data_IF_612458127982
#
_entry.id   IF_612458127982
#
_cell.length_a   1.000
_cell.length_b   1.000
_cell.length_c   1.000
_cell.angle_alpha   90.00
_cell.angle_beta   90.00
_cell.angle_gamma   90.00
#
_symmetry.space_group_name_H-M   'P 1'
#
loop_
_entity.id
_entity.type
_entity.pdbx_description
1 polymer ?
#
# COMPACT_ATOMS: atom_id res chain seq x y z
N UNK A 1 -29.11 5.27 -6.07
CA UNK A 1 -29.34 6.26 -4.80
C UNK A 1 -28.26 5.98 -4.05
N UNK A 2 -27.60 6.75 -3.85
CA UNK A 2 -25.30 6.72 -3.28
C UNK A 2 -26.25 6.85 -1.88
N UNK A 3 -25.35 5.65 -1.82
CA UNK A 3 -25.08 5.25 -0.05
C UNK A 3 -23.71 5.42 -0.18
N UNK A 4 -24.11 6.98 0.64
CA UNK A 4 -22.74 7.33 1.00
C UNK A 4 -22.12 6.48 2.20
N UNK A 5 -20.96 5.98 2.24
CA UNK A 5 -20.59 5.74 3.26
C UNK A 5 -20.99 6.09 4.95
N UNK A 6 -21.67 5.98 5.13
CA UNK A 6 -21.83 6.19 6.73
C UNK A 6 -20.90 5.80 7.78
N UNK A 7 -19.58 5.78 7.77
CA UNK A 7 -19.06 5.23 9.09
C UNK A 7 -19.94 5.81 10.21
N UNK A 8 -20.41 4.62 10.89
CA UNK A 8 -20.67 5.02 12.23
C UNK A 8 -20.35 5.47 13.12
N UNK A 9 -19.31 5.16 12.98
CA UNK A 9 -18.00 6.05 14.57
C UNK A 9 -16.78 6.33 13.81
N UNK A 10 -17.01 7.38 12.06
CA UNK A 10 -15.66 8.14 12.41
C UNK A 10 -16.17 9.63 12.86
N UNK A 11 -15.40 10.19 13.03
CA UNK A 11 -15.48 11.28 12.98
C UNK A 11 -15.21 12.45 11.92
N UNK A 12 -16.13 12.91 11.69
CA UNK A 12 -15.91 14.00 10.65
C UNK A 12 -15.05 15.56 10.81
N UNK A 13 -14.62 16.01 10.34
CA UNK A 13 -14.14 17.62 10.84
C UNK A 13 -14.95 18.28 10.15
N UNK A 14 -15.73 19.54 10.79
CA UNK A 14 -16.67 19.86 10.48
C UNK A 14 -16.16 21.82 10.14
N UNK A 15 -14.77 21.64 10.24
CA UNK A 15 -13.91 22.78 9.79
C UNK A 15 -12.82 22.74 8.98
N UNK A 16 -12.80 23.70 8.12
CA UNK A 16 -12.14 23.70 7.17
C UNK A 16 -10.43 24.14 7.52
N UNK A 17 -10.24 24.79 8.80
CA UNK A 17 -9.37 25.70 9.39
C UNK A 17 -8.61 23.96 10.23
N UNK A 18 -9.12 23.19 10.98
CA UNK A 18 -8.77 21.84 11.50
C UNK A 18 -8.15 20.75 10.48
N UNK A 19 -8.74 20.99 9.33
CA UNK A 19 -8.02 20.16 7.87
C UNK A 19 -6.65 20.75 7.65
N UNK A 20 -6.55 21.97 7.88
CA UNK A 20 -5.34 22.62 7.11
C UNK A 20 -4.34 22.53 7.91
N UNK A 21 -4.56 22.42 9.59
CA UNK A 21 -3.27 22.01 10.12
C UNK A 21 -2.92 21.06 10.35
N UNK A 22 -3.50 19.81 10.16
CA UNK A 22 -3.32 18.86 9.53
C UNK A 22 -1.93 18.52 8.19
N UNK A 23 -2.35 19.32 7.31
CA UNK A 23 -1.35 19.36 5.97
C UNK A 23 0.39 19.89 6.72
N UNK A 24 0.31 20.57 7.91
CA UNK A 24 1.90 20.91 8.41
C UNK A 24 2.31 19.72 9.03
N UNK A 25 2.13 18.90 9.07
CA UNK A 25 2.50 17.60 10.03
C UNK A 25 2.82 16.98 8.45
N UNK A 26 4.42 17.31 8.25
CA UNK A 26 4.60 16.18 7.05
C UNK A 26 5.50 15.43 8.07
N UNK A 27 5.35 14.60 8.74
CA UNK A 27 6.34 13.34 9.32
C UNK A 27 7.29 13.20 8.17
N UNK A 28 8.27 13.11 8.12
CA UNK A 28 9.64 12.86 7.34
C UNK A 28 9.28 10.86 6.82
N UNK A 29 8.51 10.53 7.72
CA UNK A 29 7.81 9.18 7.28
C UNK A 29 7.04 9.33 6.29
N UNK A 30 7.35 8.06 5.34
CA UNK A 30 7.04 7.53 3.84
C UNK A 30 6.12 6.56 3.93
N UNK A 31 4.94 6.42 3.96
CA UNK A 31 3.80 5.31 3.49
C UNK A 31 4.93 4.11 3.03
N UNK A 32 6.14 4.09 1.76
CA UNK A 32 7.29 3.02 1.47
C UNK A 32 8.38 3.46 1.34
N UNK A 33 9.21 2.93 1.65
CA UNK A 33 10.70 3.64 2.03
C UNK A 33 11.60 3.12 1.30
N UNK A 34 12.02 1.77 1.21
CA UNK A 34 12.84 0.87 0.41
C UNK A 34 13.88 1.86 -0.91
N UNK A 35 14.10 1.25 -1.31
CA UNK A 35 14.71 2.42 -2.78
C UNK A 35 14.20 3.39 -3.67
N UNK A 36 13.43 4.12 -2.51
CA UNK A 36 12.14 5.00 -3.24
C UNK A 36 12.81 6.71 -3.40
N UNK A 37 12.36 7.13 -4.51
CA UNK A 37 12.29 8.72 -4.46
C UNK A 37 11.17 9.48 -4.52
N UNK A 38 10.68 10.30 -3.80
CA UNK A 38 9.38 11.23 -4.15
C UNK A 38 9.38 11.98 -5.07
N UNK A 39 8.69 12.29 -6.27
CA UNK A 39 8.59 13.33 -6.82
C UNK A 39 7.49 13.93 -7.53
N UNK A 40 7.25 14.75 -7.83
CA UNK A 40 5.72 15.62 -7.99
C UNK A 40 4.84 14.76 -9.25
N UNK A 41 3.89 16.01 -9.09
CA UNK A 41 2.60 14.91 -10.45
C UNK A 41 3.20 15.78 -11.44
N UNK A 42 3.42 16.86 -11.29
CA UNK A 42 4.12 17.46 -12.57
C UNK A 42 5.64 16.71 -13.58
N UNK A 43 6.37 16.72 -12.43
CA UNK A 43 7.49 15.59 -13.07
C UNK A 43 7.45 14.81 -14.06
N UNK A 44 5.96 13.78 -13.56
CA UNK A 44 5.50 12.55 -14.42
C UNK A 44 5.12 13.03 -15.25
N UNK A 45 4.15 13.65 -15.45
CA UNK A 45 3.31 14.44 -16.60
C UNK A 45 4.28 14.83 -17.48
N UNK A 46 4.75 15.91 -17.09
CA UNK A 46 5.85 16.76 -18.11
C UNK A 46 7.14 16.40 -18.60
N UNK A 47 7.83 15.50 -17.63
CA UNK A 47 9.52 15.26 -17.67
C UNK A 47 9.59 13.52 -18.51
N UNK A 48 8.54 12.99 -17.55
CA UNK A 48 8.91 11.81 -17.87
C UNK A 48 8.03 11.00 -19.25
N UNK A 49 8.14 10.91 -20.31
CA UNK A 49 7.75 10.20 -21.74
C UNK A 49 8.12 8.69 -21.26
N UNK A 50 7.47 7.98 -21.52
CA UNK A 50 6.74 6.61 -21.08
C UNK A 50 7.29 5.74 -22.45
N UNK A 51 8.00 5.18 -22.97
CA UNK A 51 8.13 4.65 -24.48
C UNK A 51 6.78 3.82 -24.88
N UNK A 52 6.73 3.67 -25.85
CA UNK A 52 5.51 2.77 -26.64
C UNK A 52 6.34 1.14 -26.45
N UNK A 53 5.54 0.32 -25.60
CA UNK A 53 6.29 -1.11 -25.51
C UNK A 53 5.36 -2.07 -26.74
N UNK A 54 4.09 -1.65 -26.97
CA UNK A 54 3.55 -2.93 -27.46
C UNK A 54 3.59 -2.65 -28.90
N UNK A 55 3.70 -4.09 -29.54
CA UNK A 55 3.54 -4.07 -30.99
C UNK A 55 2.98 -3.70 -31.96
N UNK A 56 1.83 -3.06 -31.95
CA UNK A 56 0.84 -2.26 -32.84
C UNK A 56 0.79 -0.65 -32.25
N UNK A 57 2.36 -0.67 -31.34
CA UNK A 57 2.31 1.06 -31.03
C UNK A 57 1.11 1.90 -30.52
N UNK A 58 0.22 1.03 -29.40
CA UNK A 58 -0.54 1.46 -28.25
C UNK A 58 0.20 1.84 -27.81
N UNK A 59 -0.41 3.33 -27.37
CA UNK A 59 -0.05 3.80 -25.57
C UNK A 59 -0.31 3.32 -24.44
N UNK A 60 0.84 2.90 -23.89
CA UNK A 60 0.79 2.36 -22.55
C UNK A 60 -0.08 3.50 -21.60
N UNK A 61 -0.86 3.24 -20.83
CA UNK A 61 -1.41 3.88 -19.80
C UNK A 61 -0.41 4.21 -19.33
N UNK A 62 0.04 5.38 -18.71
CA UNK A 62 1.55 5.83 -17.70
C UNK A 62 1.30 5.93 -16.47
N UNK A 63 2.62 6.27 -15.49
CA UNK A 63 2.12 6.55 -14.48
C UNK A 63 1.35 7.84 -13.62
N UNK A 64 1.50 8.85 -14.65
CA UNK A 64 0.85 10.14 -14.40
C UNK A 64 -1.04 10.03 -14.72
N UNK A 65 -1.23 9.10 -16.31
CA UNK A 65 -2.46 8.65 -16.45
C UNK A 65 -3.44 8.19 -15.41
N UNK A 66 -2.38 6.86 -14.65
CA UNK A 66 -2.78 6.25 -13.81
C UNK A 66 -3.42 6.87 -12.32
N UNK A 67 -2.48 7.93 -12.21
CA UNK A 67 -2.50 8.79 -10.87
C UNK A 67 -4.01 9.49 -11.09
N UNK A 68 -4.02 10.46 -12.17
CA UNK A 68 -4.80 11.06 -12.38
C UNK A 68 -6.52 10.48 -12.86
N UNK A 69 -7.04 9.64 -13.47
CA UNK A 69 -7.31 8.46 -13.27
C UNK A 69 -8.11 8.46 -11.71
N UNK A 70 -6.89 7.60 -11.41
CA UNK A 70 -7.27 7.53 -9.31
C UNK A 70 -7.96 8.81 -8.45
N UNK A 71 -7.52 9.37 -8.88
CA UNK A 71 -7.14 10.74 -8.15
C UNK A 71 -9.04 11.37 -8.80
N UNK A 72 -9.36 11.25 -9.76
CA UNK A 72 -10.45 11.56 -10.63
C UNK A 72 -11.85 10.72 -9.84
N UNK A 73 -11.82 9.21 -9.82
CA UNK A 73 -12.62 8.58 -9.42
C UNK A 73 -12.81 8.56 -7.75
N UNK A 74 -11.73 8.93 -6.90
CA UNK A 74 -11.59 9.31 -5.55
C UNK A 74 -12.25 10.53 -5.36
N UNK A 75 -12.38 11.59 -5.79
CA UNK A 75 -12.88 13.47 -5.87
C UNK A 75 -14.16 13.03 -6.31
N UNK A 76 -14.65 12.23 -7.28
CA UNK A 76 -16.24 11.61 -7.69
C UNK A 76 -16.63 11.19 -6.50
N UNK A 77 -16.30 9.80 -6.01
CA UNK A 77 -16.89 8.80 -5.23
C UNK A 77 -17.00 9.93 -3.74
N UNK A 78 -15.69 10.47 -3.36
CA UNK A 78 -15.83 11.14 -2.11
C UNK A 78 -16.43 12.67 -2.19
N UNK A 79 -17.04 12.95 -3.24
CA UNK A 79 -17.09 14.34 -3.56
C UNK A 79 -17.62 15.32 -2.41
N UNK A 80 -18.07 14.99 -1.25
CA UNK A 80 -18.66 15.49 -0.04
C UNK A 80 -17.44 15.70 0.91
N UNK A 81 -15.93 15.01 0.42
CA UNK A 81 -14.62 14.98 1.65
C UNK A 81 -13.40 15.66 1.23
N UNK A 82 -12.87 16.21 2.01
CA UNK A 82 -11.32 16.33 1.14
C UNK A 82 -10.78 15.51 0.94
N UNK A 83 -10.61 15.52 -0.66
CA UNK A 83 -9.26 14.61 -0.98
C UNK A 83 -8.00 15.13 -1.06
N UNK A 84 -6.74 14.80 -0.57
CA UNK A 84 -5.50 15.55 -0.59
C UNK A 84 -4.74 15.12 -1.66
N UNK A 85 -3.72 15.85 -2.00
CA UNK A 85 -3.08 15.68 -2.86
C UNK A 85 -2.16 14.04 -3.16
N UNK A 86 -1.87 13.67 -4.24
CA UNK A 86 -1.07 12.46 -4.24
C UNK A 86 0.05 12.52 -3.92
N UNK A 87 0.86 11.61 -3.05
CA UNK A 87 1.98 11.44 -2.24
C UNK A 87 2.53 10.36 -3.28
N UNK A 88 3.81 10.50 -3.95
CA UNK A 88 4.19 9.71 -5.37
C UNK A 88 5.47 9.16 -4.80
N UNK A 89 5.98 7.97 -4.66
CA UNK A 89 6.68 7.43 -4.67
C UNK A 89 7.46 6.55 -5.76
N UNK A 90 8.85 6.71 -6.46
CA UNK A 90 9.20 5.99 -7.51
C UNK A 90 10.47 5.18 -7.33
N UNK A 91 10.04 4.34 -8.12
CA UNK A 91 11.96 3.37 -8.21
C UNK A 91 12.86 4.11 -9.05
N UNK A 92 14.46 3.20 -9.00
CA UNK A 92 15.00 4.17 -10.13
C UNK A 92 14.40 4.40 -11.03
N UNK A 93 15.15 5.61 -11.74
CA UNK A 93 15.09 6.25 -13.15
C UNK A 93 15.75 5.20 -14.33
N UNK A 94 14.36 4.88 -15.59
CA UNK A 94 15.03 4.45 -16.74
C UNK A 94 15.46 5.22 -17.74
N UNK A 95 16.26 5.44 -18.62
CA UNK A 95 16.48 6.23 -19.71
C UNK A 95 16.28 5.39 -21.11
N UNK A 96 15.11 6.15 -21.93
CA UNK A 96 14.48 5.67 -22.87
C UNK A 96 14.73 6.54 -23.72
N UNK A 97 13.49 6.10 -25.37
CA UNK A 97 13.60 7.50 -26.29
C UNK A 97 12.02 8.05 -26.11
N UNK A 98 11.51 8.57 -26.92
CA UNK A 98 10.17 9.40 -27.03
C UNK A 98 10.09 7.98 -28.44
N UNK A 99 8.35 7.98 -27.95
CA UNK A 99 8.26 7.23 -29.06
C UNK A 99 8.56 7.37 -30.30
N UNK A 100 8.57 8.47 -30.90
CA UNK A 100 8.97 8.57 -32.56
C UNK A 100 10.13 8.81 -32.98
N UNK A 101 10.96 8.07 -31.59
CA UNK A 101 12.33 8.16 -31.82
C UNK A 101 12.72 6.48 -31.92
N UNK A 102 11.87 5.44 -31.71
CA UNK A 102 12.08 4.03 -31.39
C UNK A 102 12.84 3.24 -32.55
N UNK A 103 12.77 3.96 -33.63
CA UNK A 103 13.27 3.51 -34.96
C UNK A 103 14.39 3.98 -35.36
N UNK A 104 14.95 5.17 -34.50
CA UNK A 104 16.43 6.13 -35.20
C UNK A 104 17.03 5.25 -34.33
N UNK A 105 18.58 5.00 -35.79
CA UNK A 105 19.75 4.48 -35.19
C UNK A 105 20.74 5.05 -34.32
N UNK A 106 21.28 4.84 -33.33
CA UNK A 106 21.83 5.20 -32.00
C UNK A 106 22.37 6.06 -32.59
N UNK A 107 23.32 6.20 -33.42
CA UNK A 107 24.19 7.51 -33.87
C UNK A 107 23.16 8.55 -34.18
N UNK A 108 21.95 8.67 -35.04
CA UNK A 108 21.35 9.46 -35.02
C UNK A 108 20.32 10.44 -34.16
N UNK A 109 20.81 9.69 -32.72
CA UNK A 109 19.85 10.05 -31.69
C UNK A 109 19.97 11.70 -31.15
N UNK A 110 18.92 12.66 -31.20
CA UNK A 110 19.37 14.07 -30.71
C UNK A 110 19.06 13.63 -29.12
N UNK A 111 19.48 15.11 -28.48
CA UNK A 111 19.00 15.03 -26.75
C UNK A 111 17.10 15.37 -27.01
N UNK A 112 16.80 15.46 -27.73
CA UNK A 112 15.41 15.60 -27.88
C UNK A 112 14.47 14.07 -27.93
N UNK A 113 15.19 13.34 -28.89
CA UNK A 113 14.99 11.81 -28.81
C UNK A 113 14.79 11.05 -27.55
N UNK A 114 15.14 11.53 -26.15
CA UNK A 114 15.87 10.76 -25.14
C UNK A 114 14.95 11.69 -24.30
N UNK A 115 14.48 10.42 -23.37
CA UNK A 115 13.46 10.14 -22.42
C UNK A 115 13.84 9.58 -21.11
N UNK A 116 13.17 10.28 -20.11
CA UNK A 116 13.42 9.02 -18.66
C UNK A 116 12.14 8.76 -18.28
N UNK A 117 11.67 7.88 -17.27
CA UNK A 117 10.95 7.20 -17.48
C UNK A 117 11.20 6.17 -15.89
N UNK A 118 9.67 5.54 -14.95
CA UNK A 118 10.36 5.30 -13.58
C UNK A 118 9.71 3.99 -14.03
N UNK A 119 10.20 2.62 -13.60
CA UNK A 119 10.15 1.02 -13.73
C UNK A 119 8.89 0.80 -13.24
N UNK A 120 8.86 1.81 -11.92
CA UNK A 120 7.81 1.44 -10.80
C UNK A 120 7.06 2.60 -10.27
N UNK A 121 5.64 2.95 -9.85
CA UNK A 121 5.25 4.10 -9.04
C UNK A 121 4.31 3.43 -8.06
N UNK A 122 4.50 3.59 -6.85
CA UNK A 122 3.09 3.91 -5.75
C UNK A 122 3.20 5.82 -5.35
N UNK A 123 1.50 5.35 -5.18
CA UNK A 123 0.82 6.73 -4.79
C UNK A 123 -0.01 6.16 -3.68
N UNK A 124 -0.32 7.84 -2.79
CA UNK A 124 -1.03 7.46 -1.75
C UNK A 124 -2.07 8.66 -1.97
N UNK A 125 -3.67 8.45 -1.80
CA UNK A 125 -4.13 9.80 -1.41
C UNK A 125 -5.00 9.74 0.08
N UNK A 126 -4.60 10.34 0.75
CA UNK A 126 -5.68 10.80 1.87
C UNK A 126 -6.83 11.44 1.85
N UNK A 127 -7.75 11.19 2.54
CA UNK A 127 -9.25 11.54 2.77
C UNK A 127 -9.40 12.00 4.33
N UNK A 128 -8.59 12.85 4.65
CA UNK A 128 -8.21 13.27 6.01
C UNK A 128 -9.47 13.75 6.76
N UNK A 129 -10.91 13.73 6.30
CA UNK A 129 -12.13 14.15 6.87
C UNK A 129 -12.96 12.89 7.25
N UNK A 130 -12.26 11.66 6.21
CA UNK A 130 -12.76 10.25 7.27
C UNK A 130 -11.74 9.95 7.89
N UNK A 131 -11.51 9.66 9.23
CA UNK A 131 -10.82 9.18 10.00
C UNK A 131 -11.38 8.19 11.33
N UNK A 132 -10.30 7.30 11.81
CA UNK A 132 -11.28 6.97 13.06
C UNK A 132 -9.59 7.13 14.02
N UNK A 133 -9.73 7.29 15.49
CA UNK A 133 -9.08 6.83 16.33
C UNK A 133 -8.95 5.36 17.02
N UNK A 134 -7.98 4.67 16.75
CA UNK A 134 -7.66 3.57 17.43
C UNK A 134 -6.43 3.68 18.41
N UNK A 135 -6.33 3.41 19.89
CA UNK A 135 -5.35 3.30 20.85
C UNK A 135 -5.04 4.44 20.77
N UNK A 136 -5.45 5.61 20.42
CA UNK A 136 -4.49 7.06 20.39
C UNK A 136 -3.78 7.14 18.99
N UNK A 137 -3.82 6.65 18.11
CA UNK A 137 -3.60 6.71 17.01
C UNK A 137 -4.64 7.08 15.45
N UNK A 138 -4.30 8.47 15.45
CA UNK A 138 -5.23 8.90 13.99
C UNK A 138 -5.47 7.63 13.03
N UNK A 139 -6.28 7.53 12.32
CA UNK A 139 -6.02 6.61 10.94
C UNK A 139 -6.99 7.18 9.79
N UNK A 140 -6.35 7.94 8.68
CA UNK A 140 -7.31 8.46 7.70
C UNK A 140 -7.31 7.41 6.64
N UNK A 141 -8.61 7.77 6.34
CA UNK A 141 -8.76 6.67 4.85
C UNK A 141 -7.99 6.94 3.83
N UNK A 142 -7.87 6.15 2.69
CA UNK A 142 -6.50 6.57 2.09
C UNK A 142 -6.82 5.66 1.11
N UNK A 143 -6.40 6.26 -0.16
CA UNK A 143 -6.28 4.84 -1.37
C UNK A 143 -5.26 4.63 -1.29
N UNK A 144 -4.70 3.65 -2.15
CA UNK A 144 -2.92 3.33 -2.91
C UNK A 144 -3.33 3.05 -4.00
N UNK A 145 -2.38 3.29 -5.13
CA UNK A 145 -2.03 2.48 -6.06
C UNK A 145 -0.56 2.14 -6.67
N UNK A 146 -0.44 1.03 -7.28
CA UNK A 146 0.80 0.30 -7.45
C UNK A 146 0.90 0.36 -9.00
N UNK A 147 1.51 0.40 -9.72
CA UNK A 147 2.40 0.14 -10.65
C UNK A 147 3.60 -0.77 -11.23
N UNK A 148 4.14 -1.45 -11.44
CA UNK A 148 5.11 -1.84 -12.50
C UNK A 148 5.15 -2.85 -13.72
N UNK A 149 6.48 -1.99 -14.24
CA UNK A 149 6.33 -2.22 -15.50
C UNK A 149 6.66 -3.34 -16.01
N UNK A 150 7.89 -3.98 -15.07
CA UNK A 150 8.52 -4.85 -15.08
C UNK A 150 7.64 -6.32 -14.85
N UNK A 151 6.39 -6.06 -14.36
CA UNK A 151 5.18 -7.34 -14.44
C UNK A 151 4.82 -7.70 -15.25
N UNK A 152 5.13 -7.02 -16.60
CA UNK A 152 3.66 -7.15 -17.77
C UNK A 152 4.63 -7.30 -18.60
N UNK A 153 4.21 -8.13 -19.45
CA UNK A 153 4.52 -8.05 -21.27
C UNK A 153 4.73 -7.35 -22.06
N UNK A 154 4.91 -6.09 -21.80
CA UNK A 154 4.52 -5.17 -22.90
C UNK A 154 5.06 -5.05 -23.96
N UNK A 155 5.67 -6.09 -24.52
CA UNK A 155 5.81 -6.64 -26.05
C UNK A 155 4.83 -7.09 -26.80
N UNK A 156 4.13 -7.65 -25.98
CA UNK A 156 2.81 -8.54 -26.70
C UNK A 156 2.08 -7.71 -27.31
N UNK A 157 1.16 -8.60 -28.10
CA UNK A 157 0.20 -7.70 -28.48
C UNK A 157 -1.01 -7.14 -27.80
N UNK A 158 -1.44 -5.84 -27.71
CA UNK A 158 -2.28 -5.49 -27.12
C UNK A 158 -3.07 -6.56 -25.47
N UNK A 159 -2.32 -6.53 -24.38
CA UNK A 159 -2.59 -7.26 -23.34
C UNK A 159 -3.01 -6.49 -22.73
N UNK A 160 -4.27 -6.49 -21.92
CA UNK A 160 -4.42 -6.04 -20.77
C UNK A 160 -3.50 -5.21 -19.95
N UNK A 161 -2.96 -4.17 -19.60
CA UNK A 161 -2.01 -3.65 -18.43
C UNK A 161 -2.51 -3.81 -16.94
N UNK A 162 -1.58 -4.40 -16.30
CA UNK A 162 -1.86 -4.64 -15.04
C UNK A 162 -1.78 -3.73 -13.76
N UNK A 163 -2.40 -3.12 -13.01
CA UNK A 163 -2.57 -2.46 -12.11
C UNK A 163 -3.12 -3.10 -10.52
N UNK A 164 -2.42 -2.22 -9.30
CA UNK A 164 -2.98 -2.81 -8.16
C UNK A 164 -3.13 -1.54 -7.27
N UNK A 165 -4.67 -1.89 -6.89
CA UNK A 165 -5.11 -0.60 -5.90
C UNK A 165 -5.76 -1.20 -4.54
N UNK A 166 -5.37 -0.40 -3.76
CA UNK A 166 -6.08 -0.32 -2.58
C UNK A 166 -6.92 0.37 -2.01
N UNK A 167 -7.76 0.70 -0.93
CA UNK A 167 -8.46 1.43 -0.04
C UNK A 167 -8.26 1.22 1.22
N UNK A 168 -8.23 1.91 2.19
CA UNK A 168 -7.75 1.38 3.38
C UNK A 168 -7.25 2.46 4.85
N UNK A 169 -6.73 2.07 5.67
CA UNK A 169 -6.69 3.36 6.48
C UNK A 169 -5.01 3.00 6.67
N UNK A 170 -4.87 4.67 6.54
CA UNK A 170 -3.34 4.84 7.15
C UNK A 170 -3.06 6.11 8.55
N UNK A 171 -2.10 4.85 8.77
CA UNK A 171 -2.10 5.14 10.54
C UNK A 171 -0.94 6.71 10.56
N UNK A 172 -1.56 7.77 10.82
CA UNK A 172 -1.16 9.03 10.52
C UNK A 172 0.61 9.74 11.38
N UNK A 173 0.61 8.78 12.36
CA UNK A 173 1.73 8.80 13.15
C UNK A 173 2.78 7.75 12.55
N UNK A 174 2.90 6.98 11.94
CA UNK A 174 3.95 6.18 11.39
C UNK A 174 3.48 5.87 9.37
N UNK A 175 2.70 6.16 9.08
CA UNK A 175 2.40 6.39 7.72
C UNK A 175 2.09 4.72 7.19
N UNK A 176 1.67 3.98 8.04
CA UNK A 176 1.43 2.56 7.92
C UNK A 176 0.56 2.21 7.39
N UNK A 177 0.01 1.52 6.63
CA UNK A 177 -0.83 0.79 5.25
C UNK A 177 -2.00 0.04 6.22
N UNK A 178 -2.85 -0.38 6.61
CA UNK A 178 -3.89 -0.76 6.98
C UNK A 178 -4.37 -1.69 6.00
N UNK A 179 -4.18 -2.40 5.04
CA UNK A 179 -5.09 -2.90 4.09
C UNK A 179 -5.88 -4.43 4.54
N UNK A 180 -6.75 -4.03 3.75
CA UNK A 180 -7.88 -5.45 3.93
C UNK A 180 -8.44 -6.21 2.38
N UNK A 181 -8.42 -7.74 2.47
CA UNK A 181 -9.04 -8.53 1.52
C UNK A 181 -9.97 -7.55 0.62
N UNK A 182 -11.12 -6.94 1.21
CA UNK A 182 -12.38 -6.24 0.75
C UNK A 182 -11.69 -4.89 0.17
N UNK A 183 -11.07 -4.13 0.47
CA UNK A 183 -10.19 -3.15 0.24
C UNK A 183 -9.38 -3.24 -0.79
N UNK A 184 -8.71 -4.16 -1.64
CA UNK A 184 -7.60 -4.64 -2.47
C UNK A 184 -7.94 -5.45 -3.47
N UNK A 185 -7.52 -4.53 -4.63
CA UNK A 185 -7.62 -5.22 -6.18
C UNK A 185 -6.37 -6.00 -6.39
N UNK A 186 -5.92 -7.12 -5.98
CA UNK A 186 -4.28 -7.45 -6.64
C UNK A 186 -4.05 -7.41 -8.03
N UNK A 187 -5.19 -7.99 -8.75
CA UNK A 187 -4.76 -8.09 -10.50
C UNK A 187 -6.04 -7.32 -11.13
N UNK A 188 -5.74 -5.86 -11.15
CA UNK A 188 -6.86 -5.26 -12.01
C UNK A 188 -6.06 -5.49 -12.91
N UNK A 189 -6.89 -5.98 -13.98
CA UNK A 189 -6.08 -5.66 -15.58
C UNK A 189 -7.40 -4.48 -16.67
N UNK A 190 -6.81 -4.06 -16.88
CA UNK A 190 -7.63 -3.11 -18.02
C UNK A 190 -7.25 -3.12 -18.98
N UNK A 191 -7.28 -2.32 -20.23
CA UNK A 191 -7.04 -1.87 -21.55
C UNK A 191 -7.18 -0.45 -21.39
N UNK A 192 -8.05 0.19 -20.58
CA UNK A 192 -8.34 1.93 -21.16
C UNK A 192 -8.13 2.17 -19.52
N UNK A 193 -8.27 3.60 -19.59
CA UNK A 193 -7.92 4.89 -18.01
C UNK A 193 -9.72 4.33 -17.67
N UNK A 194 -10.49 4.32 -18.76
CA UNK A 194 -12.29 4.42 -18.48
C UNK A 194 -12.32 3.13 -17.70
N UNK A 195 -11.64 2.23 -18.56
CA UNK A 195 -12.14 0.71 -17.37
C UNK A 195 -11.34 0.73 -16.46
N UNK A 196 -10.66 1.17 -15.97
CA UNK A 196 -9.21 1.61 -14.79
C UNK A 196 -10.24 2.42 -13.90
N UNK A 197 -10.89 3.69 -14.17
CA UNK A 197 -11.97 4.64 -13.58
C UNK A 197 -12.93 3.65 -12.84
N UNK A 198 -13.23 2.73 -13.67
CA UNK A 198 -15.06 1.66 -13.41
C UNK A 198 -14.43 1.21 -12.42
N UNK A 199 -13.26 0.68 -12.78
CA UNK A 199 -12.79 -0.56 -11.79
C UNK A 199 -12.82 -0.16 -10.09
N UNK A 200 -11.92 1.29 -10.13
CA UNK A 200 -11.74 1.70 -9.35
C UNK A 200 -13.01 2.53 -8.27
N UNK A 201 -14.08 2.76 -8.86
CA UNK A 201 -15.18 3.11 -8.39
C UNK A 201 -16.23 1.92 -7.93
N UNK A 202 -15.87 0.51 -8.11
CA UNK A 202 -16.25 -0.91 -8.05
C UNK A 202 -15.82 -0.51 -6.52
N UNK A 203 -14.46 -0.95 -6.33
CA UNK A 203 -13.76 -1.36 -5.37
C UNK A 203 -13.65 -0.27 -4.27
N UNK A 204 -14.25 1.15 -4.46
CA UNK A 204 -14.38 1.80 -3.32
C UNK A 204 -16.10 1.54 -3.01
N UNK A 205 -16.49 1.05 -3.66
CA UNK A 205 -18.58 1.14 -3.47
C UNK A 205 -18.64 -0.59 -2.96
N UNK A 206 -17.34 -1.37 -3.03
CA UNK A 206 -17.40 -2.63 -2.18
C UNK A 206 -16.40 -2.97 -1.12
N UNK A 207 -15.92 -1.43 -0.91
CA UNK A 207 -14.82 -1.58 0.55
C UNK A 207 -16.25 -1.06 1.97
N UNK A 208 -16.00 -1.85 3.01
CA UNK A 208 -16.74 -1.92 4.08
C UNK A 208 -15.75 -1.47 5.50
N UNK A 209 -15.78 0.16 5.15
CA UNK A 209 -14.96 0.17 6.57
C UNK A 209 -15.27 0.00 7.94
N UNK A 210 -16.62 0.17 8.17
CA UNK A 210 -17.01 -0.34 9.53
C UNK A 210 -15.92 -1.52 9.80
N UNK A 211 -16.43 -2.33 9.41
CA UNK A 211 -15.77 -3.98 9.31
C UNK A 211 -14.55 -4.20 9.67
N UNK A 212 -13.51 -3.33 9.21
CA UNK A 212 -12.45 -3.11 9.00
C UNK A 212 -11.73 -2.50 10.32
N UNK A 213 -12.25 -1.06 10.93
CA UNK A 213 -12.32 -0.64 12.07
C UNK A 213 -12.46 -1.67 12.94
N UNK A 214 -13.57 -2.38 13.11
CA UNK A 214 -13.88 -3.08 14.39
C UNK A 214 -13.01 -4.68 14.69
N UNK A 215 -12.09 -4.73 13.15
CA UNK A 215 -10.96 -5.54 13.44
C UNK A 215 -9.92 -4.92 13.83
N UNK A 216 -9.52 -3.81 13.52
CA UNK A 216 -8.43 -2.98 13.66
C UNK A 216 -8.56 -2.77 15.59
N UNK A 217 -9.84 -2.58 15.73
CA UNK A 217 -9.99 -2.09 17.48
C UNK A 217 -10.02 -3.32 18.38
N UNK A 218 -10.48 -4.52 17.71
CA UNK A 218 -10.41 -6.12 18.30
C UNK A 218 -8.55 -5.99 18.71
N UNK A 219 -7.74 -5.65 17.92
CA UNK A 219 -6.53 -5.59 17.94
C UNK A 219 -5.92 -5.39 19.45
N UNK A 220 -6.29 -3.73 19.90
CA UNK A 220 -6.32 -3.34 21.02
C UNK A 220 -6.08 -4.07 22.27
N UNK A 221 -7.26 -5.18 22.38
CA UNK A 221 -7.72 -5.48 23.65
C UNK A 221 -7.17 -7.25 23.69
N UNK A 222 -5.91 -7.68 22.62
CA UNK A 222 -5.12 -8.29 23.08
C UNK A 222 -4.18 -8.12 23.55
N UNK A 223 -3.27 -8.82 24.42
CA UNK A 223 -2.14 -8.30 24.72
C UNK A 223 -0.93 -9.86 25.05
N UNK A 224 0.04 -9.63 24.79
CA UNK A 224 1.26 -10.68 24.91
C UNK A 224 2.31 -10.96 25.11
N UNK A 225 2.54 -11.62 26.44
CA UNK A 225 4.03 -11.12 26.78
C UNK A 225 5.25 -11.19 25.83
N UNK A 226 6.57 -11.38 26.73
CA UNK A 226 7.35 -11.07 25.65
C UNK A 226 8.21 -12.09 25.27
N UNK A 227 7.79 -13.19 26.03
CA UNK A 227 7.85 -14.81 25.45
C UNK A 227 7.31 -15.23 24.66
N UNK A 228 5.84 -14.98 24.63
CA UNK A 228 4.95 -15.16 23.38
C UNK A 228 5.39 -14.54 22.37
N UNK A 229 6.05 -12.95 22.15
CA UNK A 229 6.15 -12.11 21.24
C UNK A 229 7.59 -13.02 20.68
N UNK A 230 8.72 -13.35 21.31
CA UNK A 230 9.88 -14.10 20.94
C UNK A 230 9.50 -15.31 20.33
N UNK A 231 8.80 -16.10 20.85
CA UNK A 231 7.81 -17.38 20.45
C UNK A 231 7.34 -16.82 18.28
N UNK A 232 6.49 -16.05 18.27
CA UNK A 232 5.71 -15.82 16.99
C UNK A 232 6.91 -15.45 16.55
N UNK A 233 7.79 -14.57 16.57
CA UNK A 233 9.12 -14.01 15.85
C UNK A 233 10.01 -15.10 15.50
N UNK A 234 10.13 -16.03 16.59
CA UNK A 234 11.31 -17.41 16.31
C UNK A 234 10.62 -18.78 14.95
N UNK A 235 9.10 -18.34 15.22
CA UNK A 235 8.01 -19.42 13.93
C UNK A 235 8.22 -18.46 12.76
N UNK A 236 7.56 -17.40 12.78
CA UNK A 236 8.13 -16.10 11.71
C UNK A 236 9.27 -16.98 11.22
N UNK A 237 10.55 -16.70 11.72
CA UNK A 237 11.85 -16.68 11.08
C UNK A 237 12.03 -18.44 10.51
N UNK A 238 11.52 -19.14 11.08
CA UNK A 238 11.56 -20.55 11.12
C UNK A 238 10.69 -20.92 9.98
N UNK A 239 9.56 -20.34 9.20
CA UNK A 239 8.88 -20.51 8.61
C UNK A 239 9.76 -19.70 7.10
N UNK A 240 10.42 -18.88 7.24
CA UNK A 240 11.35 -19.00 6.00
C UNK A 240 11.95 -20.12 5.70
N UNK A 241 12.53 -20.52 6.26
CA UNK A 241 13.69 -22.13 6.02
C UNK A 241 12.48 -23.14 6.10
N UNK A 242 11.71 -23.28 5.82
CA UNK A 242 10.58 -24.45 5.79
C UNK A 242 10.97 -25.06 4.52
N UNK A 243 10.97 -26.30 4.35
CA UNK A 243 10.93 -26.95 2.86
C UNK A 243 9.09 -26.26 2.23
N UNK A 244 9.17 -26.17 0.93
CA UNK A 244 7.94 -26.14 0.78
C UNK A 244 6.25 -26.47 0.44
N UNK A 245 6.81 -27.81 0.85
CA UNK A 245 5.96 -28.63 1.70
C UNK A 245 5.08 -28.94 2.69
N UNK A 246 5.94 -28.33 3.78
CA UNK A 246 5.44 -27.72 5.23
C UNK A 246 4.81 -26.60 5.21
N UNK A 247 5.26 -25.41 4.28
CA UNK A 247 4.96 -24.21 4.13
C UNK A 247 3.21 -24.21 3.38
N UNK A 248 2.67 -25.41 2.97
CA UNK A 248 1.29 -25.07 1.88
C UNK A 248 0.33 -25.45 3.13
N UNK A 249 1.06 -25.71 4.54
CA UNK A 249 -0.29 -26.27 5.50
C UNK A 249 -0.17 -25.36 6.88
N UNK A 250 0.68 -24.33 6.34
CA UNK A 250 0.32 -23.42 7.01
C UNK A 250 0.34 -21.98 6.29
N UNK A 251 -0.43 -20.97 7.22
CA UNK A 251 -0.69 -19.77 6.86
C UNK A 251 0.28 -18.94 6.16
N UNK A 252 0.30 -18.16 4.75
CA UNK A 252 1.02 -18.20 3.68
C UNK A 252 1.53 -16.34 4.64
N UNK A 253 3.21 -16.17 4.64
CA UNK A 253 3.88 -15.19 5.53
C UNK A 253 4.42 -14.66 4.27
N UNK A 254 4.84 -13.40 4.05
CA UNK A 254 5.17 -13.17 2.89
C UNK A 254 6.46 -12.09 2.99
N UNK A 255 6.53 -11.07 5.05
CA UNK A 255 7.49 -10.84 5.34
C UNK A 255 8.80 -11.73 5.48
N UNK A 256 9.85 -10.67 4.75
CA UNK A 256 11.36 -11.35 4.76
C UNK A 256 11.74 -11.70 5.66
N UNK A 257 13.08 -12.46 6.13
CA UNK A 257 13.93 -12.24 7.08
C UNK A 257 14.70 -11.10 7.62
N UNK A 258 14.93 -10.19 6.58
CA UNK A 258 15.52 -8.65 7.61
C UNK A 258 14.34 -8.14 7.73
N UNK A 259 13.20 -8.03 7.27
CA UNK A 259 11.50 -7.46 8.04
C UNK A 259 11.19 -7.89 8.83
N UNK A 260 11.44 -9.34 9.10
CA UNK A 260 11.05 -9.93 10.93
C UNK A 260 12.81 -9.75 11.53
N UNK A 261 13.38 -9.38 11.42
CA UNK A 261 14.53 -8.57 12.22
C UNK A 261 14.41 -7.50 12.73
N UNK A 262 13.62 -6.43 11.67
CA UNK A 262 13.50 -5.01 11.55
C UNK A 262 11.97 -4.83 12.74
N UNK A 263 11.20 -5.92 12.77
CA UNK A 263 9.96 -6.16 14.04
C UNK A 263 10.51 -6.50 15.32
N UNK A 264 11.95 -7.25 15.64
CA UNK A 264 12.31 -7.32 16.44
C UNK A 264 13.09 -5.95 17.63
N UNK A 265 13.88 -5.35 16.06
CA UNK A 265 14.46 -4.35 16.38
C UNK A 265 13.41 -3.36 17.00
N UNK A 266 12.60 -2.93 16.45
CA UNK A 266 11.22 -1.68 15.95
C UNK A 266 10.76 -2.00 17.82
N UNK A 267 10.77 -3.43 17.98
CA UNK A 267 10.03 -3.70 19.48
C UNK A 267 10.69 -3.26 20.46
N UNK A 268 12.16 -3.18 20.46
CA UNK A 268 12.69 -2.41 21.64
C UNK A 268 12.64 -0.70 21.52
N UNK A 269 13.40 -0.17 20.11
CA UNK A 269 13.25 1.06 20.00
C UNK A 269 12.56 1.88 19.14
N UNK A 270 10.85 1.44 18.23
CA UNK A 270 9.92 2.17 17.86
C UNK A 270 9.64 3.36 19.12
N UNK A 271 9.93 4.30 18.42
CA UNK A 271 9.19 5.76 19.16
C UNK A 271 7.47 5.78 20.17
N UNK A 272 6.75 4.83 19.14
CA UNK A 272 5.34 5.04 18.95
C UNK A 272 5.07 3.43 19.58
N UNK A 273 5.67 2.36 19.14
CA UNK A 273 5.08 0.96 19.49
C UNK A 273 6.24 -0.03 20.10
N UNK A 274 6.98 1.06 20.52
CA UNK A 274 8.20 -0.55 21.42
C UNK A 274 7.18 -0.59 22.91
N UNK A 275 7.86 -2.16 23.51
CA UNK A 275 7.41 -2.66 24.08
C UNK A 275 7.95 -3.46 24.98
N UNK A 276 9.62 -2.93 24.63
CA UNK A 276 10.87 -3.96 25.57
C UNK A 276 10.39 -4.02 27.26
N UNK A 277 10.60 -4.84 27.59
CA UNK A 277 10.29 -5.34 29.34
C UNK A 277 8.58 -5.32 30.07
N UNK A 278 7.87 -4.81 28.69
CA UNK A 278 6.73 -4.95 29.10
C UNK A 278 5.89 -5.72 28.33
N UNK A 279 4.41 -6.31 28.26
CA UNK A 279 3.54 -6.93 27.42
C UNK A 279 3.45 -6.25 26.57
N UNK A 280 3.04 -6.29 25.21
CA UNK A 280 3.07 -5.81 23.80
C UNK A 280 1.64 -6.31 23.40
N UNK A 281 0.10 -5.44 23.25
CA UNK A 281 -0.79 -5.83 22.81
C UNK A 281 -0.67 -5.85 21.10
N UNK A 282 -1.80 -6.78 20.69
CA UNK A 282 -1.52 -6.76 19.38
C UNK A 282 -1.99 -5.85 18.39
N UNK A 283 -2.45 -4.37 18.32
CA UNK A 283 -2.00 -2.98 17.24
C UNK A 283 -1.12 -2.96 17.65
N UNK A 284 0.17 -2.74 18.57
CA UNK A 284 1.56 -2.21 18.58
C UNK A 284 2.13 -3.89 17.77
N UNK A 285 1.82 -4.91 18.11
CA UNK A 285 3.17 -5.39 16.89
C UNK A 285 2.21 -5.36 15.68
N UNK A 286 1.20 -5.13 15.18
CA UNK A 286 0.43 -5.02 13.73
C UNK A 286 1.30 -3.87 13.24
N UNK A 287 1.56 -2.42 13.78
CA UNK A 287 2.06 -1.26 13.46
C UNK A 287 3.51 -1.74 13.03
N UNK A 288 3.95 -2.60 13.81
CA UNK A 288 5.81 -3.16 14.31
C UNK A 288 5.56 -4.19 12.61
N UNK A 289 4.74 -4.74 12.67
CA UNK A 289 4.67 -5.64 11.10
C UNK A 289 4.84 -4.92 10.27
N UNK A 290 3.48 -4.23 9.89
CA UNK A 290 3.18 -2.84 8.80
C UNK A 290 4.58 -1.80 8.54
N UNK A 291 5.07 -1.70 10.01
CA UNK A 291 6.50 -0.75 9.98
C UNK A 291 7.16 -1.43 9.15
N UNK A 292 7.77 -2.87 9.51
CA UNK A 292 8.37 -3.50 8.27
C UNK A 292 8.49 -3.82 7.35
N UNK A 293 6.86 -3.14 6.63
CA UNK A 293 6.57 -3.65 5.46
C UNK A 293 6.79 -2.31 4.53
N UNK A 294 7.24 -1.16 5.18
CA UNK A 294 7.92 -0.44 4.59
C UNK A 294 9.18 -0.34 3.77
N UNK A 295 9.75 -1.30 4.19
CA UNK A 295 11.45 -1.54 2.86
C UNK A 295 11.27 -2.60 2.05
N UNK A 296 9.73 -2.84 1.73
CA UNK A 296 8.95 -3.64 0.41
C UNK A 296 9.87 -2.29 -0.62
N UNK A 297 9.82 -3.29 -1.86
CA UNK A 297 9.46 -3.17 -3.30
C UNK A 297 8.37 -2.16 -3.56
N UNK A 298 8.38 -1.70 -4.32
CA UNK A 298 7.04 -1.00 -4.83
C UNK A 298 6.00 -1.75 -5.17
N UNK A 299 6.33 -2.81 -5.80
CA UNK A 299 5.60 -4.52 -6.77
C UNK A 299 4.92 -4.79 -5.76
N UNK A 300 5.58 -4.96 -4.45
CA UNK A 300 5.29 -6.50 -3.51
C UNK A 300 4.71 -5.39 -2.17
N UNK A 301 4.67 -4.52 -2.06
CA UNK A 301 4.01 -3.42 -0.70
C UNK A 301 2.91 -3.78 -0.62
N UNK A 302 1.74 -3.43 -1.69
CA UNK A 302 0.75 -3.94 -1.07
C UNK A 302 0.30 -5.50 -0.80
N UNK A 303 0.30 -6.37 -1.80
CA UNK A 303 0.44 -7.83 -1.00
C UNK A 303 0.95 -8.07 0.54
N UNK A 304 2.24 -7.30 0.47
CA UNK A 304 3.00 -7.73 1.64
C UNK A 304 1.87 -6.94 3.10
N UNK A 305 1.30 -5.76 2.48
CA UNK A 305 -0.15 -4.92 3.41
C UNK A 305 -0.72 -5.89 3.97
N UNK A 306 -1.30 -6.63 2.98
CA UNK A 306 -2.54 -7.68 3.02
C UNK A 306 -2.54 -8.53 4.06
N UNK A 307 -1.04 -9.10 3.99
CA UNK A 307 -0.59 -10.13 4.50
C UNK A 307 -0.24 -9.68 5.65
N UNK A 308 0.50 -8.78 6.10
CA UNK A 308 0.47 -8.17 7.58
C UNK A 308 -0.63 -8.12 8.33
N UNK A 309 -1.64 -7.68 7.98
CA UNK A 309 -2.95 -7.41 8.09
C UNK A 309 -3.81 -8.74 8.71
N UNK A 310 -3.84 -9.92 7.56
CA UNK A 310 -4.12 -11.47 7.93
C UNK A 310 -3.42 -12.12 8.56
N UNK A 311 -1.61 -11.90 9.02
CA UNK A 311 -1.11 -12.29 10.19
C UNK A 311 -1.42 -11.99 11.33
N UNK A 312 -1.86 -10.71 11.45
CA UNK A 312 -2.47 -10.16 13.05
C UNK A 312 -3.31 -10.45 13.37
N UNK A 313 -4.50 -10.76 11.90
CA UNK A 313 -5.54 -10.72 12.68
C UNK A 313 -5.64 -12.30 13.22
N UNK A 314 -5.00 -13.08 12.62
CA UNK A 314 -5.01 -14.58 12.37
C UNK A 314 -4.12 -15.35 14.01
N UNK A 315 -2.62 -13.96 14.32
CA UNK A 315 -2.15 -15.07 15.35
C UNK A 315 -3.06 -14.20 16.45
N UNK A 316 -4.01 -12.75 16.51
CA UNK A 316 -5.23 -12.48 17.52
C UNK A 316 -6.20 -13.69 17.50
N UNK A 317 -6.79 -14.19 16.65
CA UNK A 317 -8.05 -15.45 17.18
C UNK A 317 -7.11 -16.47 17.30
N UNK A 318 -6.05 -16.98 16.95
CA UNK A 318 -5.26 -18.08 17.59
C UNK A 318 -5.11 -17.97 19.03
N UNK A 319 -4.56 -16.51 19.87
CA UNK A 319 -4.16 -16.54 21.20
C UNK A 319 -5.80 -16.69 21.72
N UNK A 320 -7.06 -16.49 20.73
CA UNK A 320 -8.36 -16.60 21.48
C UNK A 320 -8.85 -18.21 21.15
N UNK A 321 -7.75 -19.22 19.97
CA UNK A 321 -8.33 -20.71 20.37
C UNK A 321 -8.56 -21.20 19.24
N UNK A 322 -8.23 -20.05 18.13
CA UNK A 322 -8.82 -20.39 16.32
C UNK A 322 -7.32 -21.28 15.88
N UNK A 323 -7.63 -22.17 15.39
CA UNK A 323 -6.69 -23.43 14.72
C UNK A 323 -5.88 -23.06 14.02
N UNK A 324 -6.75 -21.68 12.79
CA UNK A 324 -5.61 -21.30 11.82
C UNK A 324 -4.38 -21.33 11.60
N UNK A 325 -4.00 -19.92 12.19
CA UNK A 325 -2.88 -19.73 12.86
C UNK A 325 -1.93 -20.35 13.95
N UNK A 326 -2.68 -21.29 14.49
CA UNK A 326 -2.26 -21.62 15.51
C UNK A 326 -0.45 -22.16 15.63
N UNK A 327 -0.05 -22.82 14.60
CA UNK A 327 1.54 -22.50 14.38
C UNK A 327 2.44 -21.96 14.85
N UNK A 328 1.54 -20.44 14.81
CA UNK A 328 2.51 -18.95 15.04
C UNK A 328 2.68 -18.81 16.67
N UNK A 329 2.39 -19.61 16.94
CA UNK A 329 1.82 -19.54 18.58
C UNK A 329 1.99 -20.74 19.37
N UNK A 330 2.61 -21.99 18.88
CA UNK A 330 2.26 -23.40 19.44
C UNK A 330 4.16 -23.68 19.76
#
# INVERSE_FOLDING_TARGET
MNNIILLPQAQRVNNIEDAVILDEFKAENHFIEANTQEVTFEHLKNDCITPVFAKDNELTINHADFIETIEDATRTFFHSQKVGTPNIRVSHVIKGRIPEAVRKPASQLLDSDKTIYYERAAFSIDIPTVFETIMGNKLNLSIVGVRAYNQMNLYSKKSPELFRLAIGFKNQVCCNMCIFTDGYKEDLRVTSTNELYRAALELFNSFNPARQLQLLHSLGNTTMNEHQFCQILGKMRLYQCLPNYYQRNIPKMLLTDTQINSVAKAYINDENFSSFGEDINMWKFYNLLTGANKSSYIDSFLDRSLNTTQIALGINAALHGDEKYRWFIS
#
